data_IF_614916494606
#
_entry.id   IF_614916494606
#
_cell.length_a   1.000
_cell.length_b   1.000
_cell.length_c   1.000
_cell.angle_alpha   90.00
_cell.angle_beta   90.00
_cell.angle_gamma   90.00
#
_symmetry.space_group_name_H-M   'P 1'
#
loop_
_entity.id
_entity.type
_entity.pdbx_description
1 polymer ?
#
# COMPACT_ATOMS: atom_id res chain seq x y z
N UNK A 1 -9.28 9.27 -2.82
CA UNK A 1 -9.88 8.06 -3.66
C UNK A 1 -11.25 7.27 -3.72
N UNK A 2 -11.96 6.64 -2.88
CA UNK A 2 -13.17 5.91 -3.08
C UNK A 2 -13.78 6.92 -3.46
N UNK A 3 -14.09 8.09 -2.52
CA UNK A 3 -15.48 8.66 -2.54
C UNK A 3 -14.95 9.45 -4.03
N UNK A 4 -14.07 10.04 -4.27
CA UNK A 4 -14.09 10.54 -6.15
C UNK A 4 -14.08 9.74 -7.00
N UNK A 5 -13.63 8.62 -6.70
CA UNK A 5 -13.91 7.13 -7.79
C UNK A 5 -14.87 6.73 -7.60
N UNK A 6 -16.32 7.35 -6.83
CA UNK A 6 -17.78 6.79 -6.42
C UNK A 6 -17.82 4.82 -6.45
N UNK A 7 -16.64 4.59 -5.90
CA UNK A 7 -16.58 3.07 -6.41
C UNK A 7 -15.14 2.29 -4.99
N UNK A 8 -15.64 1.44 -4.45
CA UNK A 8 -14.65 0.53 -3.55
C UNK A 8 -14.09 0.21 -2.36
N UNK A 9 -13.36 -0.64 -1.61
CA UNK A 9 -14.20 -0.98 -0.38
C UNK A 9 -13.05 -0.08 0.87
N UNK A 10 -13.88 1.03 1.34
CA UNK A 10 -13.24 1.50 2.07
C UNK A 10 -13.18 1.14 3.30
N UNK A 11 -14.25 0.27 4.35
CA UNK A 11 -14.16 -0.20 5.40
C UNK A 11 -13.05 -1.21 5.79
N UNK A 12 -12.66 -2.46 4.91
CA UNK A 12 -11.32 -3.48 4.94
C UNK A 12 -10.00 -2.80 4.59
N UNK A 13 -10.40 -1.12 3.95
CA UNK A 13 -8.84 -0.56 3.69
C UNK A 13 -8.41 0.14 5.09
N UNK A 14 -9.62 0.87 5.89
CA UNK A 14 -9.22 1.62 6.76
C UNK A 14 -8.85 0.34 7.99
N UNK A 15 -9.44 -0.76 7.91
CA UNK A 15 -8.92 -1.85 9.32
C UNK A 15 -7.89 -2.65 8.97
N UNK A 16 -7.12 -2.20 7.75
CA UNK A 16 -5.35 -2.51 7.39
C UNK A 16 -4.95 -1.48 7.18
N UNK A 17 -5.12 -0.44 6.84
CA UNK A 17 -3.96 0.61 7.34
C UNK A 17 -2.44 0.51 7.88
N UNK A 18 -2.88 0.30 9.79
CA UNK A 18 -1.77 0.10 9.73
C UNK A 18 -0.63 -0.77 10.78
N UNK A 19 -1.40 -2.06 9.58
CA UNK A 19 -1.12 -3.16 9.60
C UNK A 19 -0.18 -2.94 8.05
N UNK A 20 -0.77 -2.60 7.14
CA UNK A 20 0.02 -2.58 6.07
C UNK A 20 1.42 -1.03 6.23
N UNK A 21 1.44 0.22 6.94
CA UNK A 21 2.25 0.89 7.22
C UNK A 21 2.93 -0.09 7.80
N UNK A 22 2.84 -0.40 9.04
CA UNK A 22 4.01 -0.97 9.83
C UNK A 22 4.70 -2.26 9.01
N UNK A 23 4.30 -3.30 8.09
CA UNK A 23 4.95 -3.99 7.26
C UNK A 23 5.74 -3.23 5.98
N UNK A 24 5.64 -1.85 6.11
CA UNK A 24 6.03 -1.17 4.78
C UNK A 24 7.22 -0.83 5.70
N UNK A 25 6.93 -0.47 6.35
CA UNK A 25 8.39 0.39 7.25
C UNK A 25 9.25 -0.28 8.03
N UNK A 26 8.92 -1.99 8.21
CA UNK A 26 10.00 -2.82 8.78
C UNK A 26 10.63 -3.09 7.54
N UNK A 27 9.67 -3.33 6.67
CA UNK A 27 10.36 -4.65 5.04
C UNK A 27 11.87 -3.57 4.73
N UNK A 28 12.56 -4.57 3.82
CA UNK A 28 13.33 -4.08 3.33
C UNK A 28 13.11 -3.61 1.86
N UNK A 29 12.82 -2.57 1.45
CA UNK A 29 12.91 -1.71 0.30
C UNK A 29 12.88 -0.39 -0.13
N UNK A 30 12.98 -0.32 -1.59
CA UNK A 30 13.51 0.71 -2.15
C UNK A 30 12.43 1.34 -3.14
N UNK A 31 11.98 2.60 -2.50
CA UNK A 31 10.54 3.69 -3.54
C UNK A 31 11.04 3.81 -4.65
N UNK A 32 12.54 4.17 -4.59
CA UNK A 32 13.18 4.32 -5.88
C UNK A 32 14.09 3.60 -6.63
N UNK A 33 14.06 2.39 -6.39
CA UNK A 33 14.02 1.20 -7.07
C UNK A 33 13.29 -0.14 -6.75
N UNK A 34 11.81 -0.11 -6.88
CA UNK A 34 11.16 -0.65 -6.62
C UNK A 34 11.47 -2.39 -7.40
N UNK A 35 12.57 -2.39 -8.74
CA UNK A 35 12.48 -4.21 -8.92
C UNK A 35 13.93 -4.49 -8.22
N UNK A 36 14.59 -3.70 -7.01
CA UNK A 36 15.53 -4.22 -6.33
C UNK A 36 15.33 -6.13 -6.13
N UNK A 37 16.44 -7.05 -6.07
CA UNK A 37 16.08 -8.16 -6.32
C UNK A 37 15.73 -8.42 -4.43
N UNK A 38 16.35 -8.20 -4.38
CA UNK A 38 17.03 -8.73 -2.34
C UNK A 38 15.49 -7.86 -1.72
N UNK A 39 14.50 -7.15 -2.15
CA UNK A 39 13.77 -6.17 -1.58
C UNK A 39 12.87 -7.34 -0.87
N UNK A 40 12.52 -7.15 0.42
CA UNK A 40 10.81 -8.25 1.10
C UNK A 40 10.08 -7.57 -0.02
N UNK A 41 9.08 -8.64 -0.03
CA UNK A 41 7.61 -8.73 -1.29
C UNK A 41 6.62 -8.81 0.16
N UNK A 42 6.22 -8.20 -0.36
CA UNK A 42 4.57 -8.24 0.21
C UNK A 42 3.70 -7.95 -0.71
N UNK A 43 2.71 -9.14 -0.23
CA UNK A 43 1.71 -9.89 -1.25
C UNK A 43 0.26 -9.57 -1.06
N UNK A 44 -0.88 -8.29 -0.88
CA UNK A 44 -1.95 -9.04 -0.46
C UNK A 44 -2.88 -9.47 -1.59
N UNK A 45 -3.31 -10.57 -0.52
CA UNK A 45 -4.55 -11.60 -1.06
C UNK A 45 -5.77 -11.28 -1.02
N UNK A 46 -5.63 -10.08 -0.16
CA UNK A 46 -7.31 -9.40 -0.12
C UNK A 46 -6.80 -8.39 -1.02
N UNK A 47 -7.20 -8.26 -2.31
CA UNK A 47 -6.82 -7.53 -3.29
C UNK A 47 -7.69 -6.28 -3.14
N UNK A 48 -9.17 -6.59 -2.70
CA UNK A 48 -10.51 -5.47 -2.69
C UNK A 48 -9.92 -4.35 -2.02
N UNK A 49 -8.91 -4.31 -0.88
CA UNK A 49 -8.51 -3.62 -0.29
C UNK A 49 -7.42 -2.76 -1.12
N UNK A 50 -7.57 -2.38 -2.07
CA UNK A 50 -6.43 -1.96 -2.93
C UNK A 50 -6.27 0.15 -2.67
N UNK A 51 -7.39 0.40 -1.95
CA UNK A 51 -7.36 1.37 -1.49
C UNK A 51 -6.23 2.06 -0.62
N UNK A 52 -5.99 1.51 0.67
CA UNK A 52 -5.32 1.24 1.90
C UNK A 52 -3.50 0.89 1.05
N UNK A 53 -4.07 0.25 0.48
CA UNK A 53 -1.93 -0.49 -0.40
C UNK A 53 -1.91 0.68 -1.05
N UNK A 54 -2.50 1.28 -1.81
CA UNK A 54 -1.83 2.60 -2.92
C UNK A 54 -2.32 3.88 -1.94
N UNK A 55 -2.33 4.17 -0.64
CA UNK A 55 -2.51 4.97 -0.04
C UNK A 55 -1.10 4.67 1.05
N UNK A 56 -0.54 3.58 1.51
CA UNK A 56 0.57 3.35 1.89
C UNK A 56 1.98 3.22 1.08
N UNK A 57 1.43 2.99 -0.32
CA UNK A 57 2.71 3.10 -1.18
C UNK A 57 2.97 4.30 -1.80
N UNK A 58 2.06 5.30 -2.21
CA UNK A 58 2.10 6.79 -1.77
C UNK A 58 2.79 7.40 -0.81
N UNK A 59 2.29 7.29 0.38
CA UNK A 59 3.06 7.65 1.66
C UNK A 59 5.14 7.16 2.01
N UNK A 60 5.12 6.24 1.19
CA UNK A 60 6.04 5.50 1.21
C UNK A 60 6.90 5.82 0.30
N UNK A 61 6.44 6.93 -0.86
CA UNK A 61 7.34 7.60 -1.71
C UNK A 61 7.54 6.92 -2.84
N UNK A 62 6.57 5.93 -3.53
CA UNK A 62 6.34 5.25 -4.99
C UNK A 62 5.67 5.40 -6.08
N UNK A 63 5.20 7.38 -5.35
CA UNK A 63 4.60 7.63 -6.27
C UNK A 63 4.19 9.24 -5.44
N UNK A 64 3.91 10.36 -6.21
CA UNK A 64 3.14 11.53 -5.61
C UNK A 64 1.99 11.71 -5.77
N UNK A 65 1.94 12.06 -3.94
CA UNK A 65 0.22 12.00 -3.78
C UNK A 65 -0.32 13.59 -4.48
#
# INVERSE_FOLDING_TARGET
MTTLSGSGHPGGSMSSIDMLLSIYNTMRHNPEYPSWEQRDRMVVSIGHISPAVYSTLGIMGYFPL
#
